data_IF_179535163855
#
_entry.id   IF_179535163855
#
_cell.length_a   1.000
_cell.length_b   1.000
_cell.length_c   1.000
_cell.angle_alpha   90.00
_cell.angle_beta   90.00
_cell.angle_gamma   90.00
#
_symmetry.space_group_name_H-M   'P 1'
#
loop_
_entity.id
_entity.type
_entity.pdbx_description
1 polymer ?
#
# COMPACT_ATOMS: atom_id res chain seq x y z
N UNK A 1 12.98 -12.05 -18.30
CA UNK A 1 12.26 -12.95 -18.80
C UNK A 1 11.18 -12.79 -18.02
N UNK A 2 10.82 -12.96 -16.69
CA UNK A 2 10.33 -12.58 -15.84
C UNK A 2 9.43 -11.21 -15.96
N UNK A 3 10.17 -10.56 -14.97
CA UNK A 3 10.11 -8.77 -14.29
C UNK A 3 9.94 -8.28 -15.86
N UNK A 4 10.61 -8.57 -17.09
CA UNK A 4 10.68 -7.87 -18.51
C UNK A 4 8.69 -8.12 -19.11
N UNK A 5 8.22 -9.83 -18.53
CA UNK A 5 6.93 -9.85 -19.13
C UNK A 5 5.65 -8.75 -18.20
N UNK A 6 5.87 -9.10 -16.67
CA UNK A 6 5.15 -8.73 -15.71
C UNK A 6 5.25 -6.90 -16.33
N UNK A 7 5.97 -6.58 -16.75
CA UNK A 7 6.52 -5.11 -16.81
C UNK A 7 5.59 -5.05 -17.93
N UNK A 8 5.60 -5.28 -19.13
CA UNK A 8 4.98 -5.57 -20.48
C UNK A 8 3.37 -5.63 -20.49
N UNK A 9 2.81 -6.62 -19.23
CA UNK A 9 1.63 -6.63 -18.69
C UNK A 9 0.78 -5.66 -18.45
N UNK A 10 1.66 -5.21 -17.35
CA UNK A 10 0.94 -3.94 -16.16
C UNK A 10 1.29 -2.65 -17.12
N UNK A 11 1.83 -2.58 -18.38
CA UNK A 11 2.17 -1.31 -19.11
C UNK A 11 3.28 -0.71 -18.53
N UNK A 12 4.27 -0.99 -17.37
CA UNK A 12 5.23 -0.33 -16.59
C UNK A 12 6.35 -0.01 -17.49
N UNK A 13 7.60 0.37 -16.66
CA UNK A 13 8.83 0.57 -17.65
C UNK A 13 9.62 -0.59 -17.10
N UNK A 14 9.10 -0.90 -15.72
CA UNK A 14 10.02 -1.91 -15.14
C UNK A 14 9.11 -2.35 -14.33
N UNK A 15 9.49 -4.23 -13.80
CA UNK A 15 9.10 -4.86 -12.81
C UNK A 15 10.25 -5.40 -12.03
N UNK A 16 10.19 -5.92 -10.63
CA UNK A 16 11.06 -6.51 -9.63
C UNK A 16 10.65 -7.64 -8.87
N UNK A 17 10.92 -8.64 -9.52
CA UNK A 17 10.80 -9.93 -8.43
C UNK A 17 11.48 -10.03 -7.23
N UNK A 18 10.00 -10.41 -6.26
CA UNK A 18 10.56 -10.16 -4.86
C UNK A 18 10.54 -11.99 -4.35
N UNK A 19 10.80 -11.85 -3.13
CA UNK A 19 10.56 -13.78 -2.21
C UNK A 19 9.47 -13.99 -2.12
N UNK A 20 8.47 -12.53 -2.30
CA UNK A 20 6.79 -13.16 -1.80
C UNK A 20 5.93 -11.78 -2.01
N UNK A 21 5.08 -11.87 -2.10
CA UNK A 21 3.90 -11.01 -2.32
C UNK A 21 4.11 -9.66 -0.99
N UNK A 22 4.31 -10.20 0.05
CA UNK A 22 4.56 -9.35 1.34
C UNK A 22 6.06 -8.39 1.43
N UNK A 23 7.12 -9.41 0.77
CA UNK A 23 8.30 -8.74 0.36
C UNK A 23 8.10 -8.02 -0.47
N UNK A 24 7.08 -7.75 -1.99
CA UNK A 24 7.11 -6.84 -2.86
C UNK A 24 5.90 -5.77 -2.22
N UNK A 25 5.14 -5.80 -1.40
CA UNK A 25 4.01 -4.54 -0.53
C UNK A 25 5.56 -4.14 0.38
N UNK A 26 6.22 -4.88 1.23
CA UNK A 26 6.78 -4.13 2.01
C UNK A 26 8.19 -3.11 1.04
N UNK A 27 8.55 -3.88 0.06
CA UNK A 27 9.69 -2.97 -0.58
C UNK A 27 9.18 -1.99 -1.38
N UNK A 28 7.72 -2.27 -1.92
CA UNK A 28 7.46 -0.85 -2.68
C UNK A 28 7.21 0.48 -1.71
N UNK A 29 7.07 -0.09 -0.33
CA UNK A 29 6.51 1.41 0.73
C UNK A 29 8.26 2.31 1.45
N UNK A 30 8.81 0.65 2.01
CA UNK A 30 10.34 1.47 2.32
C UNK A 30 11.24 1.83 1.63
N UNK A 31 10.98 1.54 0.21
CA UNK A 31 12.01 2.38 -0.79
C UNK A 31 11.92 3.54 -0.61
N UNK A 32 11.17 4.21 -0.20
CA UNK A 32 11.12 6.02 -0.51
C UNK A 32 10.47 6.36 1.02
N UNK A 33 9.60 5.65 2.06
CA UNK A 33 9.43 6.33 2.96
C UNK A 33 10.46 6.21 4.04
N UNK A 34 10.52 7.36 5.13
CA UNK A 34 11.09 7.48 6.12
C UNK A 34 10.56 8.12 7.22
N UNK A 35 11.15 8.02 8.47
CA UNK A 35 10.29 8.44 10.00
C UNK A 35 9.79 10.04 9.34
N UNK A 36 9.01 9.79 10.14
CA UNK A 36 8.06 10.63 9.74
C UNK A 36 6.87 11.65 8.45
N UNK A 37 6.82 10.03 7.56
CA UNK A 37 6.15 10.19 6.76
C UNK A 37 4.87 9.95 7.21
N UNK A 38 3.90 9.61 6.23
CA UNK A 38 2.20 9.37 6.43
C UNK A 38 1.68 8.81 5.51
N UNK A 39 1.27 7.37 5.56
CA UNK A 39 0.25 6.33 4.88
C UNK A 39 -1.10 6.24 4.91
N UNK A 40 -2.06 6.99 3.66
CA UNK A 40 -3.73 6.39 4.51
C UNK A 40 -3.66 5.56 3.48
N UNK A 41 -4.91 4.34 4.48
CA UNK A 41 -5.05 2.90 3.78
C UNK A 41 -6.46 3.03 4.03
N UNK A 42 -6.53 1.75 2.83
CA UNK A 42 -7.96 1.21 3.30
C UNK A 42 -8.37 0.50 4.14
N UNK A 43 -9.33 0.90 4.56
CA UNK A 43 -9.27 -0.99 6.29
C UNK A 43 -9.78 -1.66 5.80
N UNK A 44 -10.45 -2.04 4.32
CA UNK A 44 -10.67 -3.60 3.94
C UNK A 44 -9.24 -4.18 2.74
N UNK A 45 -8.22 -4.46 3.82
CA UNK A 45 -7.20 -5.47 3.25
C UNK A 45 -6.96 -6.74 3.69
N UNK A 46 -6.25 -7.63 2.97
CA UNK A 46 -5.56 -8.89 3.32
C UNK A 46 -4.79 -8.67 4.74
N UNK A 47 -4.82 -9.67 5.27
CA UNK A 47 -4.47 -9.33 6.97
C UNK A 47 -2.97 -9.14 6.76
N UNK A 48 -1.95 -9.82 6.10
CA UNK A 48 -0.25 -9.10 5.61
C UNK A 48 0.05 -8.42 5.82
N UNK A 49 -0.82 -7.59 4.41
CA UNK A 49 -0.67 -5.76 4.47
C UNK A 49 -1.26 -5.23 5.34
N UNK A 50 -2.28 -5.62 6.23
CA UNK A 50 -2.49 -4.78 7.46
C UNK A 50 -1.39 -4.79 8.14
N UNK A 51 -0.97 -6.03 8.32
CA UNK A 51 0.24 -5.90 9.33
C UNK A 51 1.46 -5.12 9.08
N UNK A 52 1.69 -4.52 7.88
CA UNK A 52 3.14 -4.51 7.22
C UNK A 52 2.35 -2.96 7.29
N UNK A 53 0.83 -2.27 6.93
CA UNK A 53 0.61 -0.71 7.56
C UNK A 53 0.65 -0.35 8.67
N UNK A 54 0.03 -1.48 9.70
CA UNK A 54 -0.72 -0.66 10.72
C UNK A 54 0.64 -1.31 12.18
N UNK A 55 1.14 -2.32 12.09
CA UNK A 55 2.39 -2.69 12.90
C UNK A 55 3.49 -2.19 12.74
N UNK A 56 3.90 -2.63 11.28
CA UNK A 56 5.02 -2.56 11.13
C UNK A 56 5.98 -1.63 10.84
N UNK A 57 5.06 -0.72 9.68
CA UNK A 57 5.21 1.03 9.64
C UNK A 57 5.57 2.08 10.28
N UNK A 58 4.64 2.01 11.82
CA UNK A 58 4.72 2.66 12.80
C UNK A 58 6.30 2.84 13.84
N UNK A 59 6.71 1.47 13.62
CA UNK A 59 8.28 0.79 13.97
C UNK A 59 8.86 1.75 13.56
N UNK A 60 9.23 2.35 12.29
CA UNK A 60 9.57 3.14 11.79
C UNK A 60 9.51 4.44 11.88
N UNK A 61 8.71 4.77 12.40
CA UNK A 61 8.03 6.33 12.44
C UNK A 61 7.11 6.71 11.44
N UNK A 62 6.80 5.88 10.73
CA UNK A 62 6.06 6.07 9.57
C UNK A 62 4.41 6.16 10.13
N UNK A 63 3.63 7.12 9.98
CA UNK A 63 2.16 7.18 10.67
C UNK A 63 1.50 6.95 9.31
N UNK A 64 0.12 6.31 9.96
CA UNK A 64 -1.18 5.69 9.03
C UNK A 64 -2.31 6.17 9.28
N UNK A 65 -3.67 6.51 8.19
CA UNK A 65 -4.49 6.89 9.11
C UNK A 65 -5.31 5.99 8.10
N UNK A 66 -6.24 4.98 8.60
CA UNK A 66 -7.48 4.08 8.14
C UNK A 66 -8.61 4.73 7.58
N UNK A 67 -9.32 4.67 6.23
CA UNK A 67 -10.08 5.19 5.70
C UNK A 67 -11.64 3.93 5.15
N UNK A 68 -12.59 4.40 4.66
CA UNK A 68 -13.02 3.94 4.20
C UNK A 68 -12.68 3.52 2.97
N UNK A 69 -12.26 2.74 2.48
CA UNK A 69 -12.48 2.38 1.06
C UNK A 69 -12.94 3.09 -0.45
N UNK A 70 -14.30 2.66 0.18
CA UNK A 70 -15.06 3.79 -0.98
C UNK A 70 -15.15 4.91 -0.54
N UNK A 71 -15.18 5.24 0.01
CA UNK A 71 -15.01 7.02 0.24
C UNK A 71 -14.47 7.99 -0.53
N UNK A 72 -14.27 8.59 -1.11
CA UNK A 72 -13.67 9.15 -2.01
C UNK A 72 -13.21 10.31 -0.82
N UNK A 73 -14.65 10.93 -0.40
CA UNK A 73 -14.25 12.30 0.62
C UNK A 73 -13.05 11.88 1.73
N UNK A 74 -13.52 10.27 2.46
CA UNK A 74 -12.87 10.45 3.34
C UNK A 74 -11.21 9.97 3.37
N UNK A 75 -10.66 9.99 1.81
CA UNK A 75 -9.60 9.88 0.92
C UNK A 75 -9.11 10.92 1.59
N UNK A 76 -9.52 11.97 0.49
CA UNK A 76 -9.14 13.40 0.74
C UNK A 76 -9.02 14.11 1.73
N UNK A 77 -9.97 13.91 3.10
CA UNK A 77 -9.96 14.69 4.41
C UNK A 77 -8.63 13.68 4.90
N UNK A 78 -8.36 12.37 4.96
CA UNK A 78 -6.85 11.94 5.42
C UNK A 78 -5.45 12.45 4.83
N UNK A 79 -5.32 13.29 3.98
CA UNK A 79 -4.45 13.55 3.20
C UNK A 79 -4.01 14.59 4.35
N UNK A 80 -2.53 14.46 4.19
CA UNK A 80 -1.61 15.47 5.06
C UNK A 80 -0.04 16.01 4.26
N UNK A 81 0.19 17.20 4.52
CA UNK A 81 1.22 17.53 4.57
C UNK A 81 2.50 16.51 3.99
N UNK A 82 2.56 15.41 5.26
CA UNK A 82 3.60 14.50 4.84
C UNK A 82 3.00 13.13 4.00
N UNK A 83 1.95 13.38 3.84
CA UNK A 83 1.53 12.11 3.26
C UNK A 83 1.94 11.57 2.21
N UNK A 84 2.68 10.39 1.78
CA UNK A 84 3.48 10.03 0.85
C UNK A 84 2.89 8.72 0.01
N UNK A 85 1.99 8.02 0.45
CA UNK A 85 1.28 6.94 -0.38
C UNK A 85 -0.04 6.87 0.08
N UNK A 86 -1.14 6.30 -0.90
CA UNK A 86 -1.75 6.23 -0.84
C UNK A 86 -2.37 4.52 -0.85
N UNK A 87 -2.90 3.47 0.18
CA UNK A 87 -2.73 1.84 -0.24
C UNK A 87 -3.96 0.98 -0.01
N UNK A 88 -4.60 0.81 -1.07
CA UNK A 88 -5.94 -0.17 -1.41
C UNK A 88 -5.79 -1.44 -2.00
N UNK A 89 -6.43 -2.33 -1.98
CA UNK A 89 -6.39 -3.82 -2.29
C UNK A 89 -8.00 -3.86 -2.90
N UNK A 90 -8.47 -4.08 -4.31
CA UNK A 90 -9.72 -4.58 -5.06
C UNK A 90 -9.66 -5.50 -5.92
N UNK A 91 -10.28 -6.64 -5.73
CA UNK A 91 -11.26 -6.58 -4.54
C UNK A 91 -10.68 -6.88 -3.17
N UNK A 92 -11.33 -6.72 -2.23
CA UNK A 92 -10.42 -7.13 -0.84
C UNK A 92 -10.62 -8.03 -0.51
N UNK A 93 -9.54 -8.49 0.01
CA UNK A 93 -9.70 -10.21 0.87
C UNK A 93 -10.00 -9.78 2.38
N UNK A 94 -11.00 -10.29 3.05
CA UNK A 94 -11.76 -11.41 2.31
C UNK A 94 -12.88 -11.15 2.14
N UNK A 95 -13.00 -10.00 1.79
CA UNK A 95 -15.04 -9.47 1.75
C UNK A 95 -15.34 -9.02 0.75
N UNK A 96 -14.10 -9.06 -0.46
CA UNK A 96 -14.64 -8.60 -1.60
C UNK A 96 -15.19 -7.51 -2.42
N UNK A 97 -14.81 -6.22 -1.32
CA UNK A 97 -15.10 -4.58 -1.74
C UNK A 97 -14.38 -4.42 -2.79
N UNK A 98 -15.27 -3.94 -3.74
CA UNK A 98 -14.31 -2.97 -4.53
C UNK A 98 -14.13 -1.52 -4.23
N UNK A 99 -13.12 -1.11 -4.25
CA UNK A 99 -12.22 0.46 -4.14
C UNK A 99 -11.91 1.04 -5.22
#
# INVERSE_FOLDING_TARGET
>A
MFEERMALIEGAEMAKGTASGLAAVHASLMCFLRTGDHVVAARALFGGCRFIIEDLLPRFGITVSFVDGRDLEAWEQAIRPQTKALFLETPSNPTLEII
#
